data_IF_121690206662
#
_entry.id   IF_121690206662
#
_cell.length_a   1.000
_cell.length_b   1.000
_cell.length_c   1.000
_cell.angle_alpha   90.00
_cell.angle_beta   90.00
_cell.angle_gamma   90.00
#
_symmetry.space_group_name_H-M   'P 1'
#
loop_
_entity.id
_entity.type
_entity.pdbx_description
1 polymer ?
#
# COMPACT_ATOMS: atom_id res chain seq x y z
N UNK A 1 -5.64 -10.59 9.75
CA UNK A 1 -4.27 -10.63 9.04
C UNK A 1 -3.88 -9.55 8.50
N UNK A 2 -3.19 -9.32 9.04
CA UNK A 2 -2.85 -7.73 8.15
C UNK A 2 -1.15 -7.98 7.43
N UNK A 3 -0.61 -7.32 6.22
CA UNK A 3 0.30 -7.78 6.03
C UNK A 3 0.69 -6.66 5.44
N UNK A 4 2.21 -6.32 5.03
CA UNK A 4 3.02 -5.11 4.71
C UNK A 4 4.19 -5.10 4.24
N UNK A 5 4.32 -4.54 3.36
CA UNK A 5 5.81 -4.48 2.11
C UNK A 5 5.68 -2.81 2.01
N UNK A 6 7.02 -2.98 1.26
CA UNK A 6 7.62 -1.49 1.31
C UNK A 6 8.34 -1.05 0.04
N UNK A 7 7.65 -0.03 -0.62
CA UNK A 7 8.04 1.09 -1.95
C UNK A 7 7.78 0.73 -2.72
N UNK A 8 6.88 1.37 -3.72
CA UNK A 8 6.90 1.74 -5.45
C UNK A 8 7.96 2.97 -5.64
N UNK A 9 8.69 2.84 -6.68
CA UNK A 9 10.01 3.66 -7.51
C UNK A 9 9.21 4.02 -8.60
N UNK A 10 8.64 5.76 -8.61
CA UNK A 10 8.69 6.27 -10.05
C UNK A 10 9.92 6.73 -11.02
N UNK A 11 10.96 6.44 -11.82
CA UNK A 11 11.62 6.37 -12.07
C UNK A 11 11.83 7.62 -13.84
N UNK A 12 10.29 7.96 -13.69
CA UNK A 12 10.19 8.90 -14.93
C UNK A 12 9.81 9.88 -14.70
N UNK A 13 10.12 10.52 -13.49
CA UNK A 13 9.22 11.69 -12.90
C UNK A 13 10.38 12.09 -11.59
N UNK A 14 10.70 13.70 -11.78
CA UNK A 14 11.52 14.48 -10.70
C UNK A 14 11.23 14.44 -9.32
N UNK A 15 9.89 13.36 -8.99
CA UNK A 15 9.79 13.29 -7.34
C UNK A 15 9.77 11.79 -7.06
N UNK A 16 10.04 11.33 -6.19
CA UNK A 16 10.25 10.40 -5.10
C UNK A 16 9.03 9.98 -3.79
N UNK A 17 8.56 9.41 -4.37
CA UNK A 17 7.54 8.89 -2.93
C UNK A 17 7.84 7.59 -2.32
N UNK A 18 7.20 7.01 -0.87
CA UNK A 18 7.46 6.04 -0.46
C UNK A 18 5.77 5.70 -0.26
N UNK A 19 5.85 4.43 -0.46
CA UNK A 19 4.51 3.96 -0.05
C UNK A 19 4.68 3.08 0.78
N UNK A 20 3.33 3.17 1.87
CA UNK A 20 3.42 1.81 2.65
C UNK A 20 1.99 1.02 2.86
N UNK A 21 1.53 0.43 2.55
CA UNK A 21 0.43 -0.01 2.73
C UNK A 21 0.38 -1.25 3.90
N UNK A 22 -1.05 -1.02 4.36
CA UNK A 22 -1.12 -2.18 5.57
C UNK A 22 -2.58 -3.02 4.73
N UNK A 23 -2.14 -4.59 4.26
CA UNK A 23 -3.32 -4.79 3.68
C UNK A 23 -4.09 -5.87 4.61
N UNK A 24 -5.71 -5.76 4.09
CA UNK A 24 -6.87 -6.85 5.03
C UNK A 24 -6.99 -7.13 4.08
N UNK A 25 -8.01 -8.54 4.68
CA UNK A 25 -8.88 -9.16 4.04
C UNK A 25 -10.32 -8.33 3.55
N UNK A 26 -9.82 -7.35 3.76
CA UNK A 26 -11.18 -5.90 3.46
C UNK A 26 -10.96 -4.89 2.51
N UNK A 27 -9.35 -5.22 2.14
CA UNK A 27 -8.97 -4.02 1.40
C UNK A 27 -7.57 -3.64 2.25
N UNK A 28 -7.36 -2.43 1.60
CA UNK A 28 -6.13 -1.60 2.60
C UNK A 28 -6.80 -0.72 4.33
N UNK A 29 -6.37 -1.28 4.93
CA UNK A 29 -6.58 -0.95 6.45
C UNK A 29 -5.88 0.22 6.89
N UNK A 30 -4.74 0.60 6.58
CA UNK A 30 -3.97 1.68 6.78
C UNK A 30 -3.19 1.51 5.11
N UNK A 31 -2.40 3.34 4.99
CA UNK A 31 -1.92 3.29 4.18
C UNK A 31 -0.86 5.15 4.33
N UNK A 32 0.80 4.54 4.48
CA UNK A 32 1.29 5.71 5.02
C UNK A 32 2.20 6.36 3.29
N UNK A 33 2.04 7.47 3.14
CA UNK A 33 2.68 8.30 1.90
C UNK A 33 3.68 9.09 2.42
N UNK A 34 4.94 8.80 1.65
CA UNK A 34 6.18 9.90 2.15
C UNK A 34 6.63 10.16 0.93
N UNK A 35 7.22 11.84 0.37
CA UNK A 35 8.03 12.48 -0.13
C UNK A 35 9.36 12.20 0.26
N UNK A 36 10.24 10.93 0.60
CA UNK A 36 11.16 11.03 1.23
C UNK A 36 11.00 9.06 1.72
N UNK A 37 12.39 8.82 1.78
CA UNK A 37 12.50 6.89 2.33
C UNK A 37 11.65 7.19 3.96
N UNK A 38 11.72 5.84 3.91
CA UNK A 38 11.01 5.21 5.22
C UNK A 38 12.27 5.44 6.16
N UNK A 39 13.20 5.59 7.14
CA UNK A 39 13.52 5.69 8.09
C UNK A 39 12.85 4.86 9.09
N UNK A 40 13.81 4.28 10.38
CA UNK A 40 13.23 3.36 11.38
C UNK A 40 11.77 4.17 12.40
N UNK A 41 12.45 5.59 12.32
CA UNK A 41 11.41 6.51 12.86
C UNK A 41 10.18 6.48 12.50
N UNK A 42 9.75 6.88 11.02
CA UNK A 42 8.97 7.13 10.26
C UNK A 42 7.87 5.71 9.90
N UNK A 43 9.20 4.42 9.73
CA UNK A 43 8.18 2.93 10.62
C UNK A 43 7.97 2.60 11.55
N UNK A 44 7.79 3.17 12.45
CA UNK A 44 7.49 3.26 14.44
C UNK A 44 6.21 4.37 13.65
N UNK A 45 5.83 5.13 13.28
CA UNK A 45 4.82 5.83 13.16
C UNK A 45 3.90 4.71 12.27
N UNK A 46 4.15 4.44 11.35
CA UNK A 46 3.37 4.00 10.53
C UNK A 46 2.49 2.39 11.58
N UNK A 47 3.64 1.94 12.26
CA UNK A 47 2.98 0.84 12.53
C UNK A 47 2.03 1.09 14.07
N UNK A 48 2.40 2.59 14.47
CA UNK A 48 1.24 3.26 15.52
C UNK A 48 0.12 2.98 14.50
N UNK A 49 -0.01 3.46 13.45
CA UNK A 49 -1.10 4.30 12.56
C UNK A 49 -1.82 2.84 11.87
N UNK A 50 -1.23 1.71 12.21
CA UNK A 50 -2.05 0.79 11.67
C UNK A 50 -2.49 -0.13 13.31
N UNK A 51 -1.58 -0.33 14.12
CA UNK A 51 -2.38 -0.42 15.62
C UNK A 51 -3.66 0.28 15.96
N UNK A 52 -3.52 1.42 15.93
CA UNK A 52 -4.58 2.38 15.99
C UNK A 52 -6.17 1.78 14.94
N UNK A 53 -6.03 1.14 13.55
CA UNK A 53 -6.87 0.86 13.15
C UNK A 53 -7.16 -0.99 13.38
N UNK A 54 -6.20 -1.17 14.50
CA UNK A 54 -6.34 -2.63 14.98
C UNK A 54 -7.67 -3.22 15.87
N UNK A 55 -8.10 -4.43 16.24
CA UNK A 55 -9.03 -4.27 16.79
C UNK A 55 -8.01 -5.49 17.58
N UNK A 56 -8.66 -5.36 19.46
CA UNK A 56 -8.19 -6.40 20.41
C UNK A 56 -8.24 -7.76 20.12
N UNK A 57 -7.54 -8.91 20.22
CA UNK A 57 -7.28 -10.23 19.38
C UNK A 57 -8.49 -11.17 20.58
N UNK A 58 -9.44 -11.78 19.93
CA UNK A 58 -9.12 -12.72 18.59
C UNK A 58 -10.21 -12.33 17.67
N UNK A 59 -10.50 -10.65 17.81
CA UNK A 59 -11.36 -10.09 16.68
C UNK A 59 -11.10 -9.98 15.40
N UNK A 60 -11.81 -9.41 14.26
CA UNK A 60 -11.20 -9.49 12.96
C UNK A 60 -9.79 -8.16 12.88
N UNK A 61 -9.03 -8.23 12.16
CA UNK A 61 -7.50 -7.49 11.87
C UNK A 61 -6.77 -7.42 13.46
N UNK A 62 -7.08 -8.59 13.88
CA UNK A 62 -6.05 -8.46 15.30
C UNK A 62 -5.03 -8.82 15.15
N UNK A 63 -4.42 -9.33 14.14
CA UNK A 63 -3.15 -9.53 13.85
C UNK A 63 -2.44 -9.20 13.16
N UNK A 64 -0.98 -8.53 12.71
CA UNK A 64 -0.14 -8.26 12.44
C UNK A 64 0.96 -8.65 12.12
N UNK A 65 1.15 -9.24 10.59
CA UNK A 65 2.00 -9.95 9.99
C UNK A 65 2.67 -9.31 9.05
N UNK A 66 3.82 -9.31 9.52
CA UNK A 66 5.10 -8.56 9.19
C UNK A 66 6.35 -9.28 8.52
N UNK A 67 5.72 -9.33 6.87
CA UNK A 67 6.91 -10.31 6.56
C UNK A 67 8.38 -9.24 5.82
N UNK A 68 9.30 -10.57 6.20
CA UNK A 68 10.96 -9.49 6.11
C UNK A 68 11.36 -10.18 4.72
N UNK A 69 10.83 -10.51 3.73
CA UNK A 69 11.11 -11.70 2.69
C UNK A 69 10.86 -11.02 1.15
N UNK A 70 11.61 -10.22 0.85
CA UNK A 70 12.32 -10.11 -0.83
C UNK A 70 11.94 -11.71 -1.67
N UNK A 71 11.27 -13.06 -1.26
CA UNK A 71 11.76 -13.99 -1.88
C UNK A 71 10.28 -15.13 -2.40
N UNK A 72 8.70 -14.16 -1.71
CA UNK A 72 7.89 -14.79 -1.83
C UNK A 72 6.78 -14.12 -3.35
N UNK A 73 7.05 -15.04 -4.01
CA UNK A 73 6.33 -14.67 -5.56
C UNK A 73 4.79 -14.58 -5.53
N UNK A 74 4.07 -15.11 -4.35
CA UNK A 74 2.81 -15.35 -4.38
C UNK A 74 2.38 -14.64 -3.15
N UNK A 75 2.66 -13.90 -2.21
CA UNK A 75 2.30 -12.64 -1.32
C UNK A 75 1.27 -11.45 -1.92
N UNK A 76 0.41 -11.57 -1.07
CA UNK A 76 -1.18 -10.92 -0.98
C UNK A 76 -0.97 -9.42 -1.59
N UNK A 77 0.32 -9.35 -0.54
CA UNK A 77 0.54 -7.42 -0.97
C UNK A 77 1.25 -7.27 -2.31
N UNK A 78 2.82 -8.37 -2.72
CA UNK A 78 2.95 -8.30 -4.74
C UNK A 78 1.83 -7.78 -5.54
N UNK A 79 0.84 -8.29 -5.29
CA UNK A 79 -0.61 -8.54 -6.01
C UNK A 79 -1.15 -7.16 -5.88
N UNK A 80 -1.33 -6.76 -4.24
CA UNK A 80 -1.97 -5.40 -4.36
C UNK A 80 -0.61 -4.30 -4.83
N UNK A 81 0.84 -4.05 -5.01
CA UNK A 81 1.29 -3.38 -5.57
C UNK A 81 1.28 -3.45 -7.04
N UNK A 82 1.20 -5.06 -7.32
CA UNK A 82 1.02 -4.70 -9.02
C UNK A 82 -0.52 -3.78 -9.31
N UNK A 83 -1.51 -4.20 -8.94
CA UNK A 83 -2.63 -3.38 -9.01
C UNK A 83 -2.07 -2.22 -8.86
N UNK A 84 -1.86 -1.73 -8.15
CA UNK A 84 -1.61 0.12 -8.05
C UNK A 84 -0.41 0.90 -8.92
N UNK A 85 0.06 0.03 -9.31
CA UNK A 85 1.39 -0.03 -10.35
C UNK A 85 0.89 -0.18 -11.57
N UNK A 86 -0.58 -0.79 -11.58
CA UNK A 86 -1.21 -1.04 -13.41
C UNK A 86 -2.42 0.15 -13.13
N UNK A 87 -2.79 0.35 -11.80
CA UNK A 87 -3.71 1.77 -12.03
C UNK A 87 -3.05 3.11 -12.74
N UNK A 88 -2.13 3.17 -11.95
CA UNK A 88 -0.88 4.52 -12.73
C UNK A 88 -0.61 4.55 -13.97
N UNK A 89 -0.67 3.84 -14.39
CA UNK A 89 -0.14 3.19 -15.30
C UNK A 89 -1.29 3.55 -16.50
N UNK A 90 -2.51 3.05 -16.56
CA UNK A 90 -3.56 3.37 -17.16
C UNK A 90 -3.98 4.49 -17.08
N UNK A 91 -3.52 5.65 -15.88
CA UNK A 91 -3.91 7.19 -15.31
C UNK A 91 -2.83 7.81 -15.47
N UNK A 92 -1.83 7.64 -16.90
CA UNK A 92 -0.84 7.68 -16.56
C UNK A 92 -0.81 9.83 -17.30
N UNK A 93 -1.74 10.23 -18.42
CA UNK A 93 -2.38 12.04 -18.13
C UNK A 93 -2.21 11.94 -16.61
N UNK A 94 -3.50 11.50 -15.88
CA UNK A 94 -3.71 12.18 -14.59
C UNK A 94 -2.40 12.54 -13.81
N UNK A 95 -1.88 11.61 -13.50
CA UNK A 95 -0.92 10.88 -12.78
C UNK A 95 0.34 12.05 -13.13
N UNK A 96 0.92 12.08 -14.39
CA UNK A 96 2.04 13.29 -14.84
C UNK A 96 1.49 14.98 -14.40
N UNK A 97 -0.08 15.26 -14.65
CA UNK A 97 -0.51 16.48 -14.34
C UNK A 97 -0.20 16.48 -12.55
N UNK A 98 -0.68 15.73 -11.75
CA UNK A 98 -0.54 15.23 -10.10
C UNK A 98 0.84 15.47 -9.80
N UNK A 99 1.48 14.67 -10.30
CA UNK A 99 3.08 14.81 -9.95
C UNK A 99 3.77 16.36 -10.25
N UNK A 100 3.53 16.93 -11.09
CA UNK A 100 3.58 18.52 -12.27
C UNK A 100 3.96 19.24 -10.92
N UNK A 101 4.91 20.20 -10.91
CA UNK A 101 4.87 21.51 -10.17
C UNK A 101 4.04 22.22 -10.23
N UNK A 102 3.16 22.67 -10.18
CA UNK A 102 1.69 23.22 -10.71
C UNK A 102 1.54 23.36 -9.38
N UNK A 103 0.79 24.79 -8.73
CA UNK A 103 0.50 25.08 -7.36
C UNK A 103 -1.03 24.49 -6.97
N UNK A 104 -1.65 23.54 -8.17
CA UNK A 104 -3.07 23.02 -7.60
C UNK A 104 -2.89 21.59 -8.04
N UNK A 105 -1.45 21.02 -8.35
CA UNK A 105 -1.07 19.65 -8.03
C UNK A 105 -1.25 18.65 -6.50
N UNK A 106 -1.83 17.45 -6.54
CA UNK A 106 -1.58 17.46 -5.14
C UNK A 106 -1.43 15.41 -5.29
N UNK A 107 -0.01 15.19 -5.41
CA UNK A 107 0.53 14.13 -5.97
C UNK A 107 -0.03 13.05 -4.59
N UNK A 108 -0.34 13.74 -2.87
CA UNK A 108 -0.77 12.65 -2.27
C UNK A 108 -2.39 12.00 -2.49
N UNK A 109 -3.00 12.94 -2.53
CA UNK A 109 -4.32 12.50 -3.37
C UNK A 109 -4.41 11.58 -3.96
N UNK A 110 -3.77 12.04 -5.08
CA UNK A 110 -3.63 10.92 -6.32
C UNK A 110 -3.09 9.47 -5.67
N UNK A 111 -2.08 9.60 -4.97
CA UNK A 111 -1.33 8.02 -4.68
C UNK A 111 -2.34 6.99 -3.77
N UNK A 112 -3.18 8.02 -2.71
CA UNK A 112 -4.00 7.44 -1.74
C UNK A 112 -5.24 7.13 -2.48
N UNK A 113 -5.62 7.77 -3.77
CA UNK A 113 -7.06 7.24 -4.70
C UNK A 113 -6.31 5.92 -5.35
N UNK A 114 -4.92 5.83 -5.92
CA UNK A 114 -4.17 4.60 -6.30
C UNK A 114 -4.52 3.38 -5.71
N UNK A 115 -4.07 4.00 -4.18
CA UNK A 115 -3.78 2.95 -3.25
C UNK A 115 -5.14 2.07 -2.48
N UNK A 116 -5.87 3.05 -2.46
CA UNK A 116 -7.64 2.46 -2.26
C UNK A 116 -8.34 1.70 -3.39
N UNK A 117 -7.31 1.99 -4.69
CA UNK A 117 -8.40 0.94 -5.22
C UNK A 117 -8.15 -0.63 -5.55
N UNK A 118 -7.40 -0.82 -4.18
CA UNK A 118 -7.47 -2.17 -3.83
C UNK A 118 -8.27 -2.39 -3.03
N UNK A 119 -9.26 -2.93 -3.22
CA UNK A 119 -10.69 -3.26 -3.07
C UNK A 119 -10.98 -4.96 -2.22
N UNK A 120 -11.81 -4.98 -1.27
CA UNK A 120 -12.23 -6.33 -0.48
C UNK A 120 -12.33 -7.55 -1.46
N UNK A 121 -12.81 -7.32 -2.35
CA UNK A 121 -12.93 -8.27 -3.46
C UNK A 121 -11.28 -8.85 -4.41
N UNK A 122 -10.97 -7.88 -4.45
CA UNK A 122 -9.22 -8.10 -5.04
C UNK A 122 -8.51 -8.65 -4.08
N UNK A 123 -8.69 -8.65 -2.38
CA UNK A 123 -8.06 -8.85 -1.58
C UNK A 123 -8.11 -10.30 -1.13
N UNK A 124 -9.53 -11.04 -1.18
CA UNK A 124 -10.04 -12.02 -0.69
C UNK A 124 -9.12 -12.90 -1.88
N UNK A 125 -9.39 -12.59 -3.43
CA UNK A 125 -8.93 -13.64 -4.61
C UNK A 125 -7.08 -13.66 -4.11
N UNK A 126 -6.63 -12.16 -4.10
CA UNK A 126 -5.41 -12.81 -3.79
C UNK A 126 -4.95 -13.60 -2.49
N UNK A 127 -5.46 -13.79 -1.30
CA UNK A 127 -5.18 -14.48 -0.39
C UNK A 127 -5.45 -16.00 -0.30
N UNK A 128 -6.52 -16.10 -1.13
CA UNK A 128 -7.28 -17.51 -1.93
C UNK A 128 -5.80 -18.03 -2.33
N UNK A 129 -5.19 -17.19 -3.70
CA UNK A 129 -4.51 -17.27 -4.70
C UNK A 129 -3.14 -17.88 -3.46
N UNK A 130 -2.41 -17.47 -2.31
CA UNK A 130 -1.58 -17.14 -2.05
C UNK A 130 -1.16 -18.69 -0.71
N UNK A 131 -2.50 -19.32 -0.69
CA UNK A 131 -2.65 -20.32 0.25
C UNK A 131 -3.02 -20.47 1.75
N UNK A 132 -3.40 -19.04 1.91
CA UNK A 132 -3.63 -18.40 3.08
C UNK A 132 -5.25 -19.24 3.51
N UNK A 133 -5.11 -19.72 4.63
CA UNK A 133 -6.53 -20.00 4.94
C UNK A 133 -7.16 -19.40 5.49
N UNK A 134 -7.84 -18.63 4.47
CA UNK A 134 -8.93 -17.46 4.90
C UNK A 134 -9.97 -17.54 4.42
#
# INVERSE_FOLDING_TARGET
>A
MVDVCVVVFFPDVSCRFSLLPALSLNGILFAEVLDRSFTGATFLNFIDGVLNQMNPWPQKNSVLVMDNASIHHLNPIEEAFSSIKAWIRANRDYVQNELSNHPTANPYCMLYEAIYTVTAEKTRGWFKHSHYNV
#
